data_IF_523970940948
#
_entry.id   IF_523970940948
#
_cell.length_a   1.000
_cell.length_b   1.000
_cell.length_c   1.000
_cell.angle_alpha   90.00
_cell.angle_beta   90.00
_cell.angle_gamma   90.00
#
_symmetry.space_group_name_H-M   'P 1'
#
loop_
_entity.id
_entity.type
_entity.pdbx_description
1 polymer ?
#
# COMPACT_ATOMS: atom_id res chain seq x y z
N UNK A 1 15.95 -12.32 -24.19
CA UNK A 1 15.98 -12.23 -22.57
C UNK A 1 15.47 -10.83 -21.62
N UNK A 2 14.16 -11.24 -22.09
CA UNK A 2 13.31 -9.50 -21.53
C UNK A 2 13.35 -8.80 -20.48
N UNK A 3 14.43 -7.65 -20.96
CA UNK A 3 14.56 -6.99 -19.42
C UNK A 3 13.34 -6.33 -18.35
N UNK A 4 13.15 -7.03 -17.03
CA UNK A 4 12.54 -6.65 -16.24
C UNK A 4 12.91 -5.52 -15.45
N UNK A 5 12.52 -4.22 -15.95
CA UNK A 5 12.41 -3.00 -15.00
C UNK A 5 12.11 -3.39 -14.19
N UNK A 6 12.54 -3.11 -12.69
CA UNK A 6 12.10 -3.23 -11.24
C UNK A 6 10.91 -2.51 -11.52
N UNK A 7 9.98 -2.88 -11.11
CA UNK A 7 8.52 -2.98 -10.73
C UNK A 7 8.85 -1.95 -9.12
N UNK A 8 8.30 -0.46 -9.52
CA UNK A 8 8.11 0.43 -8.02
C UNK A 8 7.76 -0.50 -7.02
N UNK A 9 8.76 -1.08 -6.27
CA UNK A 9 8.22 -1.15 -4.37
C UNK A 9 6.86 -0.70 -4.65
N UNK A 10 6.21 -2.02 -4.11
CA UNK A 10 4.19 -2.03 -3.98
C UNK A 10 4.79 -1.44 -2.50
N UNK A 11 3.91 -0.37 -2.54
CA UNK A 11 3.74 0.98 -1.56
C UNK A 11 2.35 -0.15 -0.49
N UNK A 12 2.93 0.46 1.02
CA UNK A 12 2.13 -0.09 2.15
C UNK A 12 0.43 0.77 2.01
N UNK A 13 -0.92 -0.08 1.24
CA UNK A 13 -1.87 0.79 1.02
C UNK A 13 -2.29 1.85 2.49
N UNK A 14 -1.82 1.33 3.83
CA UNK A 14 -2.04 1.56 5.46
C UNK A 14 -1.02 2.90 5.95
N UNK A 15 0.55 2.63 5.02
CA UNK A 15 1.13 3.48 5.34
C UNK A 15 1.81 4.59 4.21
N UNK A 16 1.08 5.64 3.80
CA UNK A 16 1.15 6.12 3.00
C UNK A 16 2.62 6.92 2.20
N UNK A 17 3.34 6.50 1.65
CA UNK A 17 4.76 6.91 1.16
C UNK A 17 5.73 6.16 1.79
N UNK A 18 5.88 4.69 2.16
CA UNK A 18 6.43 3.75 2.66
C UNK A 18 5.98 2.58 2.13
N UNK A 19 7.06 1.92 1.66
CA UNK A 19 7.28 0.82 0.78
C UNK A 19 6.50 -0.62 1.55
N UNK A 20 5.67 -1.19 1.11
CA UNK A 20 5.89 -2.82 1.47
C UNK A 20 7.17 -3.36 2.60
N UNK A 21 6.92 -3.94 3.44
CA UNK A 21 7.66 -4.09 4.42
C UNK A 21 7.75 -5.92 4.66
N UNK A 22 6.50 -6.61 4.11
CA UNK A 22 6.40 -7.80 3.95
C UNK A 22 7.36 -8.82 4.00
N UNK A 23 8.41 -9.17 4.22
CA UNK A 23 9.60 -10.12 4.28
C UNK A 23 8.88 -11.64 4.12
N UNK A 24 7.68 -12.16 3.78
CA UNK A 24 7.90 -13.14 4.46
C UNK A 24 7.81 -14.29 2.82
N UNK A 25 8.61 -15.42 2.11
CA UNK A 25 8.38 -16.37 1.65
C UNK A 25 6.92 -16.08 0.84
N UNK A 26 7.06 -16.46 -0.43
CA UNK A 26 6.40 -16.69 -1.68
C UNK A 26 4.84 -15.21 -1.35
N UNK A 27 5.14 -14.35 -0.92
CA UNK A 27 4.55 -12.82 -0.91
C UNK A 27 4.96 -12.13 -2.31
N UNK A 28 3.70 -12.10 -2.89
CA UNK A 28 3.65 -11.10 -3.95
C UNK A 28 3.70 -9.29 -3.78
N UNK A 29 2.75 -9.66 -2.83
CA UNK A 29 2.66 -7.78 -2.26
C UNK A 29 1.97 -7.66 -1.06
N UNK A 30 1.45 -6.02 -0.43
CA UNK A 30 0.60 -5.69 0.14
C UNK A 30 -0.63 -6.59 0.51
N UNK A 31 -1.06 -7.07 -0.27
CA UNK A 31 -2.63 -7.86 -0.15
C UNK A 31 -2.46 -9.03 0.69
N UNK A 32 -0.91 -9.81 0.33
CA UNK A 32 -0.52 -11.00 1.37
C UNK A 32 -0.37 -10.58 2.62
N UNK A 33 -0.39 -9.29 2.92
CA UNK A 33 0.02 -8.65 4.59
C UNK A 33 -1.52 -9.09 4.94
N UNK A 34 -1.97 -9.58 6.43
CA UNK A 34 -3.10 -10.19 7.22
C UNK A 34 -3.84 -9.04 7.32
N UNK A 35 -3.01 -7.85 7.85
CA UNK A 35 -3.31 -6.38 8.26
C UNK A 35 -4.21 -5.49 7.21
N UNK A 36 -3.22 -5.91 6.13
CA UNK A 36 -4.13 -5.31 4.67
C UNK A 36 -5.21 -6.33 4.51
N UNK A 37 -5.59 -7.66 4.37
CA UNK A 37 -6.38 -8.28 4.22
C UNK A 37 -7.53 -7.72 4.41
N UNK A 38 -7.64 -7.84 6.45
CA UNK A 38 -8.33 -7.54 7.25
C UNK A 38 -9.63 -5.65 6.57
N UNK A 39 -8.46 -4.61 6.55
CA UNK A 39 -8.78 -3.45 6.49
C UNK A 39 -9.26 -3.04 5.10
N UNK A 40 -8.84 -3.64 4.08
CA UNK A 40 -9.50 -3.89 2.73
C UNK A 40 -10.75 -4.61 2.36
N UNK A 41 -10.56 -5.47 3.23
CA UNK A 41 -12.01 -6.18 2.79
C UNK A 41 -13.12 -5.43 3.34
N UNK A 42 -13.11 -4.93 4.71
CA UNK A 42 -14.08 -4.35 5.40
C UNK A 42 -14.26 -2.67 4.71
N UNK A 43 -15.32 -2.67 4.13
CA UNK A 43 -15.71 -1.59 3.48
C UNK A 43 -15.70 -0.13 4.39
N UNK A 44 -15.57 0.18 5.55
CA UNK A 44 -15.65 1.13 6.12
C UNK A 44 -14.27 1.60 7.09
N UNK A 45 -13.57 0.55 7.10
CA UNK A 45 -12.12 0.50 7.26
C UNK A 45 -11.43 0.67 5.62
N UNK A 46 -11.68 0.38 4.50
CA UNK A 46 -11.34 0.58 3.64
C UNK A 46 -11.70 2.26 2.71
N UNK A 47 -12.73 2.54 3.49
CA UNK A 47 -13.52 3.78 2.95
C UNK A 47 -12.65 5.09 3.91
N UNK A 48 -11.65 4.36 4.96
CA UNK A 48 -11.34 5.23 5.70
C UNK A 48 -9.91 5.78 5.40
N UNK A 49 -9.15 3.75 4.99
CA UNK A 49 -7.93 4.55 3.72
C UNK A 49 -7.53 5.61 2.91
N UNK A 50 -8.78 4.80 2.25
CA UNK A 50 -9.31 6.14 0.77
C UNK A 50 -8.61 7.34 1.29
N UNK A 51 -9.82 7.77 2.33
CA UNK A 51 -9.49 9.40 2.91
C UNK A 51 -8.09 9.82 3.23
N UNK A 52 -7.46 9.08 4.02
CA UNK A 52 -6.63 9.36 4.75
C UNK A 52 -5.09 9.45 3.61
N UNK A 53 -5.26 8.72 2.26
CA UNK A 53 -4.22 8.62 1.13
C UNK A 53 -4.66 10.65 0.53
N UNK A 54 -5.90 10.45 0.36
CA UNK A 54 -6.41 11.79 -0.03
C UNK A 54 -5.69 12.98 0.61
N UNK A 55 -5.74 12.69 1.87
CA UNK A 55 -5.47 13.76 2.95
C UNK A 55 -3.98 13.47 2.71
N UNK A 56 -3.59 12.80 2.59
CA UNK A 56 -1.68 13.18 2.61
C UNK A 56 -1.26 13.18 1.21
N UNK A 57 -1.94 13.14 0.19
CA UNK A 57 -1.81 13.73 -1.05
C UNK A 57 -1.85 15.19 -0.90
N UNK A 58 -2.69 15.50 -0.36
CA UNK A 58 -2.46 16.92 -0.23
C UNK A 58 -1.55 18.08 0.07
N UNK A 59 -1.51 17.27 1.63
CA UNK A 59 -0.41 17.49 2.52
C UNK A 59 1.19 17.73 1.79
N UNK A 60 1.32 16.56 0.88
CA UNK A 60 2.21 16.57 0.57
C UNK A 60 2.27 17.65 -0.98
N UNK A 61 1.66 18.15 -1.60
CA UNK A 61 1.47 19.07 -2.47
C UNK A 61 0.96 20.61 -2.39
N UNK A 62 1.59 21.10 -0.37
CA UNK A 62 0.97 22.12 0.34
C UNK A 62 2.66 22.68 0.56
N UNK A 63 3.16 21.70 0.74
CA UNK A 63 4.51 21.91 1.48
C UNK A 63 5.46 21.88 0.38
#
# INVERSE_FOLDING_TARGET
>A
MSGRTPRPDARCPLRPGEPCTLCQLDVTGPQDCPLVYLVMTDEQLRTGVHRDRLASRARRRDG
#
